data_IF_823785112005
#
_entry.id   IF_823785112005
#
_cell.length_a   1.000
_cell.length_b   1.000
_cell.length_c   1.000
_cell.angle_alpha   90.00
_cell.angle_beta   90.00
_cell.angle_gamma   90.00
#
_symmetry.space_group_name_H-M   'P 1'
#
loop_
_entity.id
_entity.type
_entity.pdbx_description
1 polymer ?
#
# COMPACT_ATOMS: atom_id res chain seq x y z
N UNK A 1 -26.52 -1.25 -1.18
CA UNK A 1 -25.50 -1.21 -0.03
C UNK A 1 -24.87 -0.20 0.21
N UNK A 2 -24.96 -0.28 1.56
CA UNK A 2 -24.63 1.73 2.22
C UNK A 2 -23.23 1.98 1.99
N UNK A 3 -22.98 3.10 1.47
CA UNK A 3 -22.12 4.15 0.92
C UNK A 3 -20.85 3.98 1.42
N UNK A 4 -20.63 4.11 3.08
CA UNK A 4 -20.00 3.53 4.05
C UNK A 4 -19.40 2.33 3.60
N UNK A 5 -19.99 1.31 4.00
CA UNK A 5 -19.77 0.11 3.78
C UNK A 5 -18.79 0.04 2.28
N UNK A 6 -19.62 0.23 1.14
CA UNK A 6 -18.78 0.29 -0.17
C UNK A 6 -17.24 0.98 0.04
N UNK A 7 -17.45 1.31 0.70
CA UNK A 7 -15.59 2.22 0.79
C UNK A 7 -14.41 1.83 2.05
N UNK A 8 -15.27 0.99 3.15
CA UNK A 8 -15.01 0.35 3.95
C UNK A 8 -14.19 -0.76 3.19
N UNK A 9 -15.13 -2.02 2.48
CA UNK A 9 -14.85 -2.97 1.60
C UNK A 9 -13.55 -2.08 0.30
N UNK A 10 -13.83 -1.53 0.21
CA UNK A 10 -12.48 -0.60 -0.69
C UNK A 10 -11.03 -0.48 0.18
N UNK A 11 -11.75 0.05 0.83
CA UNK A 11 -9.71 0.57 2.30
C UNK A 11 -9.75 -1.16 1.90
N UNK A 12 -10.46 -1.92 2.87
CA UNK A 12 -9.85 -3.32 3.47
C UNK A 12 -8.89 -4.04 2.53
N UNK A 13 -9.36 -4.10 1.19
CA UNK A 13 -8.99 -4.97 -0.02
C UNK A 13 -7.72 -4.15 -0.82
N UNK A 14 -7.67 -3.08 -0.23
CA UNK A 14 -6.68 -2.27 -1.23
C UNK A 14 -5.47 -2.13 -0.10
N UNK A 15 -5.09 -2.68 0.88
CA UNK A 15 -4.32 -2.88 2.04
C UNK A 15 -4.02 -4.59 1.60
N UNK A 16 -4.84 -4.89 2.12
CA UNK A 16 -4.63 -6.70 1.69
C UNK A 16 -4.50 -7.62 0.66
N UNK A 17 -4.26 -6.70 -0.39
CA UNK A 17 -3.88 -7.37 -1.05
C UNK A 17 -2.38 -7.00 -1.69
N UNK A 18 -2.06 -6.01 -0.63
CA UNK A 18 -0.56 -5.87 -0.31
C UNK A 18 0.29 -5.95 0.38
N UNK A 19 -0.80 -6.52 1.70
CA UNK A 19 0.03 -6.90 2.84
C UNK A 19 0.02 -8.52 2.68
N UNK A 20 -0.42 -9.17 1.85
CA UNK A 20 -0.47 -10.67 1.57
C UNK A 20 1.22 -11.02 1.22
N UNK A 21 2.11 -9.83 0.81
CA UNK A 21 3.02 -10.64 0.22
C UNK A 21 4.60 -9.71 0.66
N UNK A 22 3.99 -7.88 0.93
CA UNK A 22 5.16 -6.85 1.26
C UNK A 22 5.91 -7.47 2.41
N UNK A 23 5.88 -7.66 3.41
CA UNK A 23 6.24 -8.36 4.88
C UNK A 23 7.24 -9.35 4.34
N UNK A 24 6.36 -10.43 3.79
CA UNK A 24 7.22 -11.94 3.37
C UNK A 24 7.94 -12.09 2.55
N UNK A 25 7.86 -10.70 1.16
CA UNK A 25 8.57 -11.11 0.36
C UNK A 25 10.44 -11.46 0.79
N UNK A 26 10.89 -10.94 1.38
CA UNK A 26 11.90 -11.04 2.33
C UNK A 26 12.30 -12.50 2.22
N UNK A 27 11.43 -13.35 3.25
CA UNK A 27 11.65 -14.42 3.69
C UNK A 27 11.52 -15.48 2.91
N UNK A 28 10.58 -14.81 1.43
CA UNK A 28 10.38 -15.52 -0.03
C UNK A 28 11.65 -15.98 -0.65
N UNK A 29 12.32 -14.74 -0.76
CA UNK A 29 13.58 -14.42 -1.86
C UNK A 29 14.74 -15.13 -1.17
N UNK A 30 15.05 -14.72 0.30
CA UNK A 30 16.48 -15.47 0.42
C UNK A 30 15.77 -16.79 1.00
N UNK A 31 14.75 -17.44 1.12
CA UNK A 31 14.46 -19.15 1.53
C UNK A 31 14.57 -19.50 0.38
N UNK A 32 14.25 -18.88 -1.01
CA UNK A 32 14.44 -19.57 -2.11
C UNK A 32 15.78 -19.39 -3.02
N UNK A 33 16.92 -18.86 -2.25
CA UNK A 33 18.11 -17.98 -2.77
C UNK A 33 18.17 -17.91 -3.76
N UNK A 34 17.23 -17.06 -4.56
CA UNK A 34 17.37 -16.33 -5.38
C UNK A 34 18.05 -15.10 -5.67
N UNK A 35 18.88 -14.86 -4.68
CA UNK A 35 20.13 -13.67 -5.20
C UNK A 35 20.46 -13.11 -3.89
N UNK A 36 20.78 -12.00 -3.60
CA UNK A 36 21.54 -11.08 -3.00
C UNK A 36 21.22 -9.87 -2.31
N UNK A 37 21.66 -10.25 -1.03
CA UNK A 37 20.83 -8.54 -0.30
C UNK A 37 20.75 -7.19 -1.10
N UNK A 38 22.26 -7.21 -1.81
CA UNK A 38 21.83 -6.20 -2.70
C UNK A 38 20.75 -5.99 -3.64
N UNK A 39 20.75 -6.96 -4.09
CA UNK A 39 19.56 -7.26 -5.12
C UNK A 39 18.35 -7.24 -4.72
N UNK A 40 17.75 -8.04 -3.35
CA UNK A 40 16.26 -7.62 -2.84
C UNK A 40 16.72 -5.94 -2.94
N UNK A 41 17.28 -5.42 -2.32
CA UNK A 41 17.50 -3.63 -2.06
C UNK A 41 16.67 -3.26 -3.35
N UNK A 42 17.33 -3.53 -4.47
CA UNK A 42 17.02 -2.88 -5.64
C UNK A 42 15.57 -3.33 -6.25
N UNK A 43 14.64 -4.96 -5.84
CA UNK A 43 13.69 -5.00 -5.87
C UNK A 43 12.47 -4.35 -5.40
N UNK A 44 13.20 -4.04 -3.62
CA UNK A 44 12.52 -3.20 -2.60
C UNK A 44 12.01 -1.63 -3.19
N UNK A 45 13.63 -1.24 -4.33
CA UNK A 45 13.62 0.27 -4.34
C UNK A 45 12.60 0.78 -5.50
N UNK A 46 11.87 -0.46 -5.80
CA UNK A 46 10.77 -0.51 -6.89
C UNK A 46 9.90 0.59 -6.76
N UNK A 47 9.22 -0.24 -5.40
CA UNK A 47 7.82 0.16 -4.41
C UNK A 47 8.44 2.01 -4.94
N UNK A 48 9.79 2.58 -3.93
CA UNK A 48 10.13 4.38 -3.82
C UNK A 48 9.48 4.67 -5.34
N UNK A 49 10.54 3.88 -6.17
CA UNK A 49 10.37 4.65 -7.79
C UNK A 49 8.82 4.80 -8.33
N UNK A 50 8.36 3.88 -7.78
CA UNK A 50 6.82 3.50 -8.67
C UNK A 50 5.92 4.75 -8.02
N UNK A 51 6.31 4.87 -6.67
CA UNK A 51 5.59 5.73 -6.38
C UNK A 51 5.71 7.50 -6.14
N UNK A 52 7.25 7.74 -7.02
CA UNK A 52 7.37 9.06 -7.32
C UNK A 52 6.75 9.55 -8.21
N UNK A 53 6.69 8.49 -9.17
CA UNK A 53 5.70 8.94 -10.64
C UNK A 53 4.58 9.00 -10.89
N UNK A 54 4.22 7.78 -10.34
CA UNK A 54 2.59 7.19 -11.04
C UNK A 54 2.04 7.39 -10.57
N UNK A 55 1.74 8.18 -9.25
CA UNK A 55 0.34 8.99 -8.76
C UNK A 55 0.47 9.97 -9.39
N UNK A 56 1.22 10.96 -9.95
CA UNK A 56 0.62 11.84 -10.63
C UNK A 56 0.66 11.74 -12.13
N UNK A 57 0.93 10.64 -12.70
CA UNK A 57 0.79 10.31 -14.00
C UNK A 57 -1.19 9.90 -13.71
N UNK A 58 -1.06 8.54 -13.26
CA UNK A 58 -2.23 8.35 -13.14
C UNK A 58 -3.62 9.22 -12.94
N UNK A 59 -3.29 10.24 -11.55
CA UNK A 59 -3.56 11.24 -11.32
C UNK A 59 -4.26 12.42 -12.47
N UNK A 60 -3.50 12.77 -14.14
CA UNK A 60 -3.56 13.36 -15.08
C UNK A 60 -4.82 12.30 -15.66
N UNK A 61 -4.57 10.94 -15.87
CA UNK A 61 -5.34 10.52 -16.55
C UNK A 61 -6.45 9.86 -15.81
N UNK A 62 -7.11 10.11 -14.77
CA UNK A 62 -8.39 10.32 -13.95
C UNK A 62 -8.97 11.22 -13.91
N UNK A 63 -8.41 12.91 -14.06
CA UNK A 63 -8.55 14.24 -14.16
C UNK A 63 -9.03 14.36 -15.62
N UNK A 64 -8.45 13.86 -16.77
CA UNK A 64 -8.83 14.12 -18.13
C UNK A 64 -9.67 13.15 -18.72
N UNK A 65 -9.32 11.73 -18.76
CA UNK A 65 -9.58 11.06 -19.65
C UNK A 65 -10.79 9.59 -19.35
N UNK A 66 -10.56 9.12 -17.95
CA UNK A 66 -10.80 7.77 -17.33
C UNK A 66 -11.90 8.09 -16.11
N UNK A 67 -13.08 7.75 -16.27
CA UNK A 67 -13.36 7.55 -14.55
C UNK A 67 -11.93 7.22 -13.23
N UNK A 68 -12.02 7.32 -12.39
CA UNK A 68 -11.31 7.53 -11.22
C UNK A 68 -11.46 5.97 -10.78
N UNK A 69 -13.06 5.30 -10.15
CA UNK A 69 -12.99 3.68 -10.02
C UNK A 69 -12.69 3.16 -11.32
N UNK A 70 -12.57 3.28 -12.49
CA UNK A 70 -12.59 2.53 -14.12
C UNK A 70 -10.78 2.31 -13.99
N UNK A 71 -9.97 3.02 -13.49
CA UNK A 71 -8.66 3.38 -14.08
C UNK A 71 -8.08 2.85 -13.02
N UNK A 72 -8.69 2.62 -11.49
CA UNK A 72 -8.27 1.77 -9.93
C UNK A 72 -8.86 0.43 -10.50
N UNK A 73 -9.67 0.09 -11.28
CA UNK A 73 -10.45 -1.41 -11.49
C UNK A 73 -9.28 -2.35 -12.03
N UNK A 74 -9.20 -1.01 -13.82
CA UNK A 74 -7.85 -1.90 -14.92
C UNK A 74 -6.29 -2.06 -14.16
N UNK A 75 -6.01 -1.04 -13.04
CA UNK A 75 -4.72 -1.16 -12.80
C UNK A 75 -4.54 -2.19 -11.51
N UNK A 76 -6.21 -2.68 -11.03
CA UNK A 76 -5.67 -3.61 -9.72
C UNK A 76 -5.70 -5.10 -10.49
N UNK A 77 -6.21 -4.82 -12.04
CA UNK A 77 -6.25 -6.22 -12.35
C UNK A 77 -5.50 -6.66 -13.03
N UNK A 78 -4.57 -5.25 -13.51
CA UNK A 78 -3.41 -5.56 -14.24
C UNK A 78 -2.23 -5.70 -13.34
N UNK A 79 -2.09 -5.45 -11.75
CA UNK A 79 -1.58 -5.61 -10.85
C UNK A 79 -1.61 -7.48 -10.50
N UNK A 80 -3.06 -7.82 -10.56
CA UNK A 80 -3.30 -9.31 -9.99
C UNK A 80 -2.23 -9.87 -11.26
N UNK A 81 -2.33 -9.54 -12.50
CA UNK A 81 -2.11 -10.40 -13.65
C UNK A 81 -0.51 -10.39 -13.34
N UNK A 82 -0.05 -9.67 -12.93
CA UNK A 82 1.57 -9.49 -12.88
C UNK A 82 1.81 -10.38 -11.64
N UNK A 83 1.11 -10.42 -10.38
CA UNK A 83 1.53 -10.97 -9.29
C UNK A 83 1.01 -12.31 -9.90
N UNK A 84 0.37 -13.24 -10.44
CA UNK A 84 0.33 -14.25 -11.23
C UNK A 84 1.44 -15.01 -11.75
N UNK A 85 2.30 -14.03 -12.27
CA UNK A 85 3.55 -14.95 -13.25
C UNK A 85 4.79 -14.79 -12.17
N UNK A 86 4.75 -14.16 -11.05
CA UNK A 86 5.73 -14.63 -9.58
C UNK A 86 6.06 -16.07 -9.86
N UNK A 87 5.38 -16.99 -8.99
CA UNK A 87 5.72 -18.49 -9.28
C UNK A 87 6.40 -19.04 -10.61
N UNK A 88 6.32 -18.09 -11.60
CA UNK A 88 7.58 -18.86 -12.46
C UNK A 88 8.60 -17.92 -12.51
N UNK A 89 9.31 -16.76 -11.46
CA UNK A 89 10.14 -16.25 -11.83
C UNK A 89 11.40 -17.28 -10.84
N UNK A 90 12.44 -17.33 -11.35
CA UNK A 90 13.69 -18.11 -10.72
C UNK A 90 15.03 -17.34 -9.96
N UNK A 91 15.21 -16.38 -10.62
CA UNK A 91 16.40 -15.50 -10.43
C UNK A 91 15.70 -13.87 -9.57
N UNK A 92 16.65 -13.36 -9.47
CA UNK A 92 16.63 -11.46 -8.87
C UNK A 92 16.39 -10.88 -9.81
N UNK A 93 17.21 -11.10 -10.86
CA UNK A 93 16.50 -9.96 -11.87
C UNK A 93 15.25 -9.92 -12.72
N UNK A 94 14.44 -10.96 -12.98
CA UNK A 94 13.57 -11.57 -13.34
C UNK A 94 12.17 -10.74 -12.55
N UNK A 95 12.79 -11.10 -10.84
CA UNK A 95 11.81 -10.85 -9.65
C UNK A 95 11.67 -9.01 -9.95
N UNK A 96 12.96 -8.48 -10.39
CA UNK A 96 13.01 -7.11 -10.09
C UNK A 96 11.66 -6.85 -11.06
N UNK A 97 12.39 -6.60 -12.41
CA UNK A 97 11.32 -6.36 -13.17
C UNK A 97 9.68 -6.93 -13.41
N UNK A 98 9.28 -7.78 -12.53
CA UNK A 98 7.90 -7.88 -11.67
C UNK A 98 7.43 -7.75 -11.05
N UNK A 99 8.60 -7.33 -10.27
CA UNK A 99 7.69 -6.52 -8.89
C UNK A 99 7.94 -4.97 -9.40
N UNK A 100 9.11 -4.36 -10.09
CA UNK A 100 8.44 -3.25 -10.92
C UNK A 100 7.16 -2.81 -11.51
N UNK A 101 7.04 -3.78 -12.53
CA UNK A 101 5.59 -3.79 -13.17
C UNK A 101 4.29 -3.39 -12.42
N UNK A 102 4.43 -4.88 -11.42
CA UNK A 102 3.17 -4.29 -10.22
C UNK A 102 3.48 -3.56 -9.42
N UNK A 103 4.24 -3.21 -8.99
CA UNK A 103 4.27 -1.48 -8.29
C UNK A 103 3.95 -0.36 -8.95
N UNK A 104 4.10 0.03 -10.31
CA UNK A 104 3.49 0.75 -11.37
C UNK A 104 2.19 0.94 -11.50
N UNK A 105 1.56 -0.53 -11.33
CA UNK A 105 0.32 -0.59 -11.14
C UNK A 105 -0.53 -0.27 -10.00
N UNK A 106 0.26 -0.79 -8.56
CA UNK A 106 -0.14 -0.80 -7.37
C UNK A 106 -0.14 0.60 -6.78
N UNK A 107 0.82 0.80 -7.01
CA UNK A 107 1.29 2.59 -5.89
C UNK A 107 0.44 3.66 -6.27
N UNK A 108 -0.23 4.35 -7.74
CA UNK A 108 -0.88 4.97 -8.10
C UNK A 108 -2.07 4.60 -7.39
N UNK A 109 -2.71 3.22 -7.15
CA UNK A 109 -4.09 3.04 -6.82
C UNK A 109 -4.18 3.60 -4.73
N UNK A 110 -3.12 3.74 -4.22
CA UNK A 110 -3.22 4.39 -2.71
C UNK A 110 -3.84 5.59 -2.87
N UNK A 111 -3.42 6.30 -3.66
CA UNK A 111 -4.16 7.99 -4.06
C UNK A 111 -5.36 8.14 -4.54
N UNK A 112 -5.50 7.03 -5.64
CA UNK A 112 -6.83 6.79 -5.87
C UNK A 112 -7.82 6.35 -5.31
N UNK A 113 -7.39 5.09 -4.47
CA UNK A 113 -8.37 5.06 -3.32
C UNK A 113 -9.47 5.96 -2.64
N UNK A 114 -8.04 7.16 -2.08
CA UNK A 114 -8.43 8.54 -1.36
C UNK A 114 -9.06 9.31 -2.35
N UNK A 115 -8.89 9.61 -3.55
CA UNK A 115 -9.65 10.28 -4.51
C UNK A 115 -11.16 10.32 -4.37
N UNK A 116 -11.43 8.38 -4.37
CA UNK A 116 -12.59 7.79 -5.31
C UNK A 116 -13.36 8.49 -3.92
N UNK A 117 -12.54 7.91 -2.64
CA UNK A 117 -13.43 7.82 -1.64
C UNK A 117 -14.03 9.49 -1.49
N UNK A 118 -13.00 10.35 -1.64
CA UNK A 118 -13.60 11.31 -1.09
C UNK A 118 -15.03 12.56 -1.77
N UNK A 119 -14.70 11.64 -3.38
CA UNK A 119 -15.46 12.71 -4.56
C UNK A 119 -17.09 11.75 -4.30
N UNK A 120 -17.01 10.07 -3.68
CA UNK A 120 -17.93 9.44 -3.80
C UNK A 120 -18.83 10.12 -2.19
N UNK A 121 -18.05 10.23 -0.73
CA UNK A 121 -18.40 10.88 0.37
C UNK A 121 -19.34 12.15 0.10
N UNK A 122 -18.70 13.05 -0.79
CA UNK A 122 -18.81 15.10 -0.65
C UNK A 122 -19.89 14.61 -1.65
N UNK A 123 -20.12 13.97 -2.58
CA UNK A 123 -21.25 14.07 -3.39
C UNK A 123 -22.45 13.34 -2.85
N UNK A 124 -22.34 12.59 -1.80
CA UNK A 124 -23.37 12.25 -0.94
C UNK A 124 -23.59 13.02 0.40
N UNK A 125 -22.71 14.28 0.13
CA UNK A 125 -22.54 15.41 1.90
C UNK A 125 -22.51 14.57 2.50
N UNK A 126 -21.85 13.89 2.66
CA UNK A 126 -20.90 13.30 4.14
C UNK A 126 -19.95 14.69 4.39
N UNK A 127 -19.78 14.57 5.84
CA UNK A 127 -18.49 15.15 6.03
C UNK A 127 -17.27 14.49 5.76
N UNK A 128 -16.33 14.57 4.93
CA UNK A 128 -15.28 13.81 4.74
C UNK A 128 -14.27 13.90 5.93
N UNK A 129 -13.83 15.16 6.43
CA UNK A 129 -12.88 14.88 7.82
C UNK A 129 -13.62 13.63 8.54
N UNK A 130 -15.19 13.78 8.96
CA UNK A 130 -15.20 13.25 10.07
C UNK A 130 -15.90 11.56 9.96
N UNK A 131 -15.73 11.36 8.55
CA UNK A 131 -16.15 9.71 7.92
C UNK A 131 -15.21 9.10 7.46
N UNK A 132 -14.07 9.68 6.66
CA UNK A 132 -13.47 8.84 5.83
C UNK A 132 -12.56 8.30 6.98
N UNK A 133 -11.49 8.85 8.01
CA UNK A 133 -10.38 8.20 9.19
C UNK A 133 -11.36 6.94 9.57
N UNK A 134 -12.80 6.78 10.06
CA UNK A 134 -13.09 5.66 10.21
C UNK A 134 -12.68 4.42 9.28
N UNK A 135 -13.41 4.72 7.48
CA UNK A 135 -13.06 4.00 6.64
C UNK A 135 -11.72 3.80 6.31
N UNK A 136 -10.88 4.57 6.46
CA UNK A 136 -9.58 4.28 5.92
C UNK A 136 -8.90 3.61 7.55
N UNK A 137 -9.25 3.17 8.63
CA UNK A 137 -8.75 2.38 9.36
C UNK A 137 -9.06 1.32 9.09
N UNK A 138 -9.69 0.36 8.10
CA UNK A 138 -10.44 -0.54 7.83
C UNK A 138 -9.21 -0.92 6.56
N UNK A 139 -8.85 -0.04 6.44
CA UNK A 139 -7.14 -0.46 5.55
C UNK A 139 -5.78 -1.14 6.68
N UNK A 140 -6.12 -0.80 7.42
CA UNK A 140 -4.65 -1.17 7.95
C UNK A 140 -5.34 -2.58 8.45
N UNK A 141 -6.42 -2.50 9.05
CA UNK A 141 -7.04 -4.25 9.37
C UNK A 141 -7.19 -5.07 7.99
N UNK A 142 -7.23 -4.72 7.16
CA UNK A 142 -7.21 -5.57 5.62
C UNK A 142 -5.54 -5.86 5.95
N UNK A 143 -4.75 -4.81 5.94
CA UNK A 143 -3.34 -5.45 5.91
C UNK A 143 -2.89 -6.94 7.01
N UNK A 144 -3.38 -6.23 8.03
CA UNK A 144 -3.19 -6.89 9.27
C UNK A 144 -4.30 -8.41 8.74
N UNK A 145 -5.22 -8.36 8.31
CA UNK A 145 -5.92 -9.94 7.98
C UNK A 145 -4.91 -10.78 6.73
N UNK A 146 -4.58 -10.05 6.15
CA UNK A 146 -3.51 -10.40 4.79
C UNK A 146 -2.21 -11.19 5.49
N UNK A 147 -1.71 -10.22 6.47
CA UNK A 147 -0.66 -10.99 7.22
C UNK A 147 -0.78 -12.36 7.71
N UNK A 148 -1.78 -12.25 8.51
CA UNK A 148 -2.52 -13.18 9.03
C UNK A 148 -2.59 -14.64 8.06
N UNK A 149 -3.29 -14.29 6.94
CA UNK A 149 -3.64 -15.18 5.60
C UNK A 149 -2.29 -16.12 5.41
N UNK A 150 -1.11 -15.23 5.68
CA UNK A 150 -0.24 -15.76 4.65
C UNK A 150 0.38 -16.49 5.98
N UNK A 151 0.63 -15.98 6.74
CA UNK A 151 1.58 -16.80 7.76
C UNK A 151 0.61 -18.23 8.27
N UNK A 152 -0.66 -17.69 8.57
CA UNK A 152 -1.66 -18.97 9.03
C UNK A 152 -1.48 -20.30 7.69
N UNK A 153 -1.55 -19.75 6.84
CA UNK A 153 -1.73 -20.76 5.88
C UNK A 153 -0.14 -21.19 5.48
N UNK A 154 0.94 -21.09 5.92
CA UNK A 154 2.56 -21.53 5.64
C UNK A 154 2.70 -20.66 4.30
N UNK A 155 2.64 -19.79 4.31
CA UNK A 155 2.33 -19.33 2.32
C UNK A 155 3.86 -18.37 2.47
N UNK A 156 4.31 -17.49 3.32
CA UNK A 156 5.28 -17.09 3.88
C UNK A 156 6.45 -17.13 3.13
N UNK A 157 7.22 -18.17 2.77
CA UNK A 157 8.08 -18.64 2.33
C UNK A 157 8.35 -18.95 0.81
N UNK A 158 7.22 -19.27 0.43
CA UNK A 158 6.59 -19.49 -0.83
C UNK A 158 5.55 -18.42 -1.79
N UNK A 159 5.77 -19.25 -3.01
CA UNK A 159 5.00 -17.93 -3.93
C UNK A 159 3.25 -17.41 -3.40
N UNK A 160 2.63 -18.58 -2.76
CA UNK A 160 1.42 -18.78 -2.84
C UNK A 160 1.08 -17.01 -1.92
N UNK A 161 1.79 -16.75 -1.11
CA UNK A 161 1.62 -15.35 -0.85
C UNK A 161 1.03 -14.23 -2.13
N UNK A 162 1.56 -14.28 -3.22
CA UNK A 162 1.84 -13.52 -4.26
C UNK A 162 -0.15 -14.10 -5.06
N UNK A 163 -0.07 -15.38 -5.01
CA UNK A 163 -1.55 -15.91 -5.28
C UNK A 163 -2.41 -15.11 -4.29
N UNK A 164 -2.21 -14.97 -3.39
CA UNK A 164 -3.36 -14.75 -2.16
C UNK A 164 -3.69 -13.26 -2.64
N UNK A 165 -2.12 -12.51 -2.76
CA UNK A 165 -2.46 -11.20 -3.31
C UNK A 165 -2.96 -11.09 -4.65
N UNK A 166 -2.36 -11.46 -5.63
CA UNK A 166 -3.20 -11.61 -6.95
C UNK A 166 -5.06 -11.48 -7.19
N UNK A 167 -5.67 -12.68 -6.12
CA UNK A 167 -6.66 -12.88 -6.42
C UNK A 167 -7.54 -11.83 -5.74
N UNK A 168 -7.34 -11.83 -4.48
CA UNK A 168 -7.97 -10.49 -3.77
C UNK A 168 -7.28 -9.06 -5.03
N UNK A 169 -6.16 -8.71 -5.66
CA UNK A 169 -6.36 -7.80 -6.68
C UNK A 169 -7.52 -7.85 -7.58
N UNK A 170 -7.53 -9.17 -8.35
CA UNK A 170 -8.85 -8.92 -9.23
C UNK A 170 -9.95 -8.88 -8.70
N UNK A 171 -10.51 -9.73 -7.72
CA UNK A 171 -11.46 -9.17 -6.66
C UNK A 171 -11.74 -7.66 -6.64
N UNK A 172 -10.91 -6.67 -6.34
CA UNK A 172 -10.59 -6.16 -5.80
C UNK A 172 -10.99 -4.89 -7.10
N UNK A 173 -10.78 -4.84 -8.14
CA UNK A 173 -10.29 -4.47 -9.47
C UNK A 173 -11.91 -4.63 -10.19
N UNK A 174 -12.54 -6.15 -10.15
CA UNK A 174 -13.93 -6.27 -10.34
C UNK A 174 -14.84 -5.45 -9.74
N UNK A 175 -14.88 -5.22 -8.09
CA UNK A 175 -15.49 -4.72 -7.57
C UNK A 175 -15.35 -3.04 -7.76
N UNK A 176 -14.41 -2.97 -8.26
CA UNK A 176 -14.58 -1.33 -8.21
C UNK A 176 -15.25 -0.62 -9.59
N UNK A 177 -15.52 -1.22 -10.18
CA UNK A 177 -16.54 -0.78 -11.61
C UNK A 177 -18.09 -0.99 -10.67
N UNK A 178 -18.10 -1.53 -9.77
CA UNK A 178 -19.73 -1.55 -9.43
C UNK A 178 -19.58 -0.32 -8.09
N UNK A 179 -18.82 0.60 -8.03
CA UNK A 179 -18.89 1.89 -6.86
C UNK A 179 -20.01 3.17 -8.22
N UNK A 180 -19.76 3.62 -7.28
CA UNK A 180 -20.31 5.53 -7.88
C UNK A 180 -19.53 5.71 -8.82
N UNK A 181 -19.71 6.44 -9.98
CA UNK A 181 -19.32 6.82 -11.06
C UNK A 181 -18.02 8.54 -10.04
N UNK A 182 -17.07 8.76 -10.77
CA UNK A 182 -16.39 9.38 -10.41
C UNK A 182 -15.98 10.03 -11.55
N UNK A 183 -16.50 10.73 -12.48
CA UNK A 183 -15.77 11.20 -13.56
C UNK A 183 -14.69 12.08 -13.76
N UNK A 184 -14.29 12.16 -15.08
CA UNK A 184 -13.31 13.04 -14.81
C UNK A 184 -13.57 14.56 -14.83
N UNK A 185 -12.45 15.43 -13.66
CA UNK A 185 -12.78 17.30 -13.80
C UNK A 185 -12.20 17.98 -14.27
N UNK A 186 -13.20 18.49 -16.25
CA UNK A 186 -12.36 18.49 -16.85
C UNK A 186 -11.91 19.98 -16.34
N UNK A 187 -12.70 20.74 -15.41
CA UNK A 187 -11.99 22.23 -15.76
C UNK A 187 -10.86 22.82 -15.12
N UNK A 188 -10.11 21.51 -13.98
CA UNK A 188 -8.91 22.35 -13.92
C UNK A 188 -7.54 22.51 -14.93
N UNK A 189 -7.82 21.76 -16.07
CA UNK A 189 -6.95 21.05 -16.96
C UNK A 189 -6.36 22.23 -18.16
N UNK A 190 -7.50 22.76 -18.53
CA UNK A 190 -7.37 23.88 -19.90
C UNK A 190 -6.07 25.09 -19.64
N UNK A 191 -5.40 25.55 -18.87
CA UNK A 191 -4.79 26.17 -19.00
C UNK A 191 -4.08 26.26 -17.74
N UNK A 192 -3.49 24.83 -16.59
CA UNK A 192 -2.34 24.65 -15.94
C UNK A 192 -1.24 24.43 -16.48
N UNK A 193 -0.11 25.42 -15.65
CA UNK A 193 1.37 24.63 -16.47
C UNK A 193 1.69 23.22 -15.92
N UNK A 194 2.63 22.22 -16.55
CA UNK A 194 3.16 20.91 -16.30
C UNK A 194 3.48 20.87 -14.80
N UNK A 195 4.12 21.91 -14.09
CA UNK A 195 4.30 21.85 -13.04
C UNK A 195 3.01 21.58 -12.12
N UNK A 196 1.64 22.16 -12.56
CA UNK A 196 1.00 22.86 -11.70
C UNK A 196 -0.12 21.35 -11.70
N UNK A 197 0.26 20.71 -12.79
CA UNK A 197 -0.78 19.11 -13.58
C UNK A 197 0.28 17.98 -12.69
N UNK A 198 1.33 17.80 -12.50
CA UNK A 198 2.58 17.20 -11.43
C UNK A 198 1.92 17.30 -10.32
N UNK A 199 1.60 18.50 -9.70
CA UNK A 199 1.64 18.81 -8.42
C UNK A 199 3.24 19.21 -7.72
N UNK A 200 3.90 19.92 -8.48
CA UNK A 200 5.34 20.16 -8.20
C UNK A 200 5.33 21.60 -7.35
N UNK A 201 4.28 22.43 -7.71
CA UNK A 201 3.86 23.65 -6.79
C UNK A 201 3.77 23.30 -5.41
N UNK A 202 3.53 21.72 -5.07
CA UNK A 202 4.11 21.28 -3.40
C UNK A 202 5.21 21.38 -2.83
N UNK A 203 6.47 21.25 -3.85
CA UNK A 203 7.87 21.71 -3.37
C UNK A 203 8.13 23.05 -2.72
N UNK A 204 7.44 23.87 -3.19
CA UNK A 204 7.52 25.56 -2.67
C UNK A 204 6.92 25.49 -1.22
N UNK A 205 6.34 24.56 -0.60
CA UNK A 205 6.30 24.77 0.87
C UNK A 205 7.22 24.64 1.53
N UNK A 206 8.42 22.92 0.99
CA UNK A 206 9.51 23.11 1.46
C UNK A 206 10.61 24.78 1.54
N UNK A 207 9.94 25.80 1.46
CA UNK A 207 10.63 26.79 1.30
C UNK A 207 10.44 27.94 2.88
N UNK A 208 9.14 27.28 3.95
CA UNK A 208 8.82 27.44 4.74
C UNK A 208 9.30 26.73 5.77
N UNK A 209 10.38 26.74 7.06
CA UNK A 209 10.60 26.15 8.09
C UNK A 209 10.47 25.05 8.45
N UNK A 210 9.00 25.34 9.00
CA UNK A 210 8.42 24.07 9.85
C UNK A 210 7.47 22.96 9.16
N UNK A 211 7.46 23.43 7.78
CA UNK A 211 7.26 22.61 6.74
C UNK A 211 8.34 21.45 6.13
N UNK A 212 9.44 22.55 5.94
CA UNK A 212 10.96 21.74 5.24
C UNK A 212 10.57 20.60 7.02
N UNK A 213 10.88 21.32 7.76
CA UNK A 213 11.13 20.42 9.07
C UNK A 213 10.06 18.72 9.16
N UNK A 214 8.61 19.36 8.96
CA UNK A 214 7.91 18.40 8.89
C UNK A 214 8.26 17.39 8.01
N UNK A 215 8.61 17.64 6.39
CA UNK A 215 9.03 16.84 5.11
C UNK A 215 9.68 15.94 5.83
N UNK A 216 11.25 16.37 6.27
CA UNK A 216 12.22 16.00 7.24
C UNK A 216 11.84 15.05 7.72
N UNK A 217 11.52 14.76 8.68
CA UNK A 217 11.02 14.14 10.13
C UNK A 217 10.21 12.77 9.51
N UNK A 218 8.72 13.32 8.70
CA UNK A 218 8.24 12.20 7.74
C UNK A 218 9.26 11.30 6.56
N UNK A 219 10.25 12.07 5.67
CA UNK A 219 11.16 11.14 5.40
C UNK A 219 11.48 10.11 6.13
N UNK A 220 11.80 10.47 7.59
CA UNK A 220 13.03 9.43 8.39
C UNK A 220 11.82 8.67 9.06
N UNK A 221 11.33 9.10 9.04
CA UNK A 221 9.77 7.80 9.81
C UNK A 221 9.59 6.80 8.99
N UNK A 222 9.22 7.66 7.91
CA UNK A 222 8.86 6.46 6.75
C UNK A 222 10.22 5.58 6.23
N UNK A 223 11.60 5.87 6.05
CA UNK A 223 12.45 5.11 5.85
C UNK A 223 12.59 4.69 6.76
N UNK A 224 12.52 4.50 8.13
CA UNK A 224 12.47 3.52 9.25
C UNK A 224 11.36 2.41 9.06
N UNK A 225 9.89 3.09 9.06
CA UNK A 225 8.93 1.83 8.58
C UNK A 225 9.19 1.11 6.97
N UNK A 226 9.46 1.31 6.24
CA UNK A 226 10.21 0.69 5.39
C UNK A 226 10.99 -0.25 5.63
N UNK A 227 12.23 0.14 6.03
CA UNK A 227 12.75 -0.78 6.66
C UNK A 227 12.62 -2.03 7.03
N UNK A 228 12.00 -1.80 8.57
CA UNK A 228 10.81 -2.40 9.08
C UNK A 228 10.05 -3.61 8.36
N UNK A 229 9.21 -2.72 7.19
CA UNK A 229 8.40 -4.14 6.80
C UNK A 229 9.51 -4.91 5.59
N UNK A 230 10.45 -4.46 5.38
CA UNK A 230 11.51 -4.89 4.05
C UNK A 230 12.55 -5.60 5.09
N UNK A 231 12.91 -5.75 6.49
CA UNK A 231 13.42 -6.75 7.13
C UNK A 231 13.15 -7.56 8.55
N UNK A 232 11.70 -6.70 8.65
CA UNK A 232 11.43 -7.34 10.06
C UNK A 232 10.99 -8.91 10.23
N UNK A 233 10.66 -9.27 9.27
CA UNK A 233 9.97 -10.86 8.94
C UNK A 233 11.25 -11.70 8.92
N UNK A 234 12.31 -11.29 7.92
CA UNK A 234 13.44 -12.12 7.97
C UNK A 234 14.38 -12.19 9.25
N UNK A 235 14.32 -10.97 9.49
CA UNK A 235 15.33 -11.03 11.33
C UNK A 235 14.98 -11.99 12.16
N UNK A 236 13.23 -11.55 12.35
CA UNK A 236 12.92 -12.58 13.49
C UNK A 236 13.14 -14.48 12.42
N UNK A 237 12.78 -14.44 11.64
CA UNK A 237 13.24 -15.63 11.32
C UNK A 237 14.60 -15.95 11.28
N UNK A 238 15.42 -14.73 11.47
CA UNK A 238 16.90 -15.50 11.24
C UNK A 238 17.63 -16.27 12.67
N UNK A 239 16.75 -15.60 13.57
CA UNK A 239 16.92 -16.48 14.59
C UNK A 239 16.66 -17.87 15.27
N UNK A 240 15.92 -18.96 14.12
CA UNK A 240 15.18 -19.49 13.87
C UNK A 240 17.28 -20.80 13.24
N UNK A 241 17.09 -19.86 13.11
CA UNK A 241 19.36 -21.11 12.97
C UNK A 241 19.84 -21.36 14.03
N UNK A 242 19.26 -20.29 15.13
CA UNK A 242 19.23 -20.67 16.84
C UNK A 242 19.26 -22.12 17.03
N UNK A 243 19.50 -23.12 17.71
CA UNK A 243 18.69 -24.37 18.07
C UNK A 243 17.80 -23.85 19.30
N UNK A 244 18.27 -23.61 20.37
CA UNK A 244 17.57 -23.00 21.43
C UNK A 244 15.87 -22.18 21.33
N UNK A 245 15.88 -21.48 19.90
CA UNK A 245 14.65 -20.28 19.51
C UNK A 245 14.22 -21.67 18.15
N UNK A 246 14.56 -22.18 17.32
CA UNK A 246 13.50 -22.65 16.50
C UNK A 246 12.28 -23.43 16.25
N UNK A 247 11.55 -23.67 17.55
CA UNK A 247 10.52 -23.99 17.50
C UNK A 247 9.93 -22.32 18.38
N UNK A 248 10.48 -21.89 18.33
CA UNK A 248 10.03 -20.58 19.39
C UNK A 248 8.52 -20.15 18.66
N UNK A 249 7.31 -19.77 19.57
CA UNK A 249 6.58 -18.90 18.84
C UNK A 249 6.66 -18.01 18.32
N UNK A 250 7.81 -16.71 18.63
CA UNK A 250 8.06 -15.88 17.53
C UNK A 250 8.26 -16.24 16.22
N UNK A 251 9.07 -17.27 15.90
CA UNK A 251 9.29 -17.77 14.80
C UNK A 251 8.47 -18.49 13.87
N UNK A 252 7.78 -19.20 14.39
CA UNK A 252 6.25 -19.62 14.06
C UNK A 252 5.66 -18.76 13.44
N UNK A 253 5.37 -17.96 14.31
CA UNK A 253 4.06 -16.63 13.65
C UNK A 253 4.95 -15.06 13.53
N UNK A 254 6.10 -14.84 13.14
CA UNK A 254 6.91 -13.97 12.80
C UNK A 254 5.96 -12.82 12.14
N UNK A 255 5.69 -12.73 11.10
CA UNK A 255 4.73 -12.22 10.37
C UNK A 255 3.22 -11.63 11.37
N UNK A 256 3.07 -12.61 12.51
CA UNK A 256 1.89 -11.83 12.90
C UNK A 256 1.94 -11.47 14.39
N UNK A 257 3.36 -11.49 14.84
CA UNK A 257 3.91 -11.08 16.09
C UNK A 257 4.24 -9.39 14.83
N UNK A 258 4.62 -9.03 13.56
CA UNK A 258 5.23 -8.00 13.40
C UNK A 258 3.79 -7.21 12.65
N UNK A 259 2.40 -7.67 12.79
CA UNK A 259 1.22 -6.93 12.77
C UNK A 259 0.98 -6.29 14.13
N UNK A 260 1.42 -6.74 15.06
CA UNK A 260 1.59 -5.91 16.34
C UNK A 260 1.65 -4.23 16.13
N UNK A 261 2.46 -3.99 15.22
CA UNK A 261 3.27 -2.26 15.33
C UNK A 261 1.87 -1.78 13.83
N UNK A 262 1.07 -2.46 13.59
CA UNK A 262 0.23 -2.03 12.89
C UNK A 262 -0.91 -1.92 13.84
N UNK A 263 -1.27 -3.05 14.40
CA UNK A 263 -2.50 -2.66 15.44
C UNK A 263 -2.30 -1.57 16.51
N UNK A 264 -0.99 -1.07 16.73
CA UNK A 264 -0.51 -0.10 17.68
C UNK A 264 -1.06 1.18 16.77
N UNK A 265 -0.37 1.11 15.54
CA UNK A 265 -0.85 2.49 14.84
C UNK A 265 -2.41 3.16 14.46
N UNK A 266 -3.14 1.42 14.78
CA UNK A 266 -4.97 1.77 14.49
C UNK A 266 -5.11 2.13 16.10
N UNK A 267 -4.48 2.03 16.65
CA UNK A 267 -5.11 2.06 18.65
C UNK A 267 -4.64 3.64 18.46
N UNK A 268 -3.52 3.96 18.12
CA UNK A 268 -3.03 5.36 18.02
C UNK A 268 -4.21 6.45 17.60
N UNK A 269 -3.86 5.78 15.75
CA UNK A 269 -4.66 6.41 15.31
C UNK A 269 -6.56 7.07 15.85
N UNK A 270 -6.78 5.82 16.27
CA UNK A 270 -8.59 5.87 16.99
C UNK A 270 -8.46 6.96 18.40
N UNK A 271 -7.25 7.30 19.06
CA UNK A 271 -7.05 8.03 19.78
C UNK A 271 -6.55 9.54 19.71
N UNK A 272 -6.51 9.89 18.35
CA UNK A 272 -6.31 11.50 18.09
C UNK A 272 -7.26 12.02 18.68
N UNK A 273 -8.87 11.72 17.98
CA UNK A 273 -9.65 12.38 18.86
C UNK A 273 -9.80 12.69 20.10
N UNK A 274 -9.72 11.99 21.52
CA UNK A 274 -9.46 12.26 22.35
C UNK A 274 -8.44 12.98 23.09
N UNK A 275 -7.26 13.75 22.26
CA UNK A 275 -5.89 14.39 22.70
C UNK A 275 -7.03 15.70 22.51
N UNK A 276 -6.52 16.63 23.80
CA UNK A 276 -7.13 18.24 23.56
C UNK A 276 -6.30 19.13 22.31
N UNK A 277 -7.61 19.75 21.86
CA UNK A 277 -7.03 20.29 20.60
C UNK A 277 -5.52 21.41 21.00
N UNK A 278 -5.25 21.84 22.47
CA UNK A 278 -4.24 22.32 22.53
C UNK A 278 -2.89 21.19 23.09
N UNK A 279 -2.67 19.90 22.57
CA UNK A 279 -1.51 19.58 22.32
C UNK A 279 -0.81 19.70 20.53
N UNK A 280 -1.91 20.18 19.96
CA UNK A 280 -1.71 20.39 18.42
C UNK A 280 -0.93 22.03 18.02
N UNK A 281 -0.74 22.90 18.93
CA UNK A 281 -0.19 24.22 18.38
C UNK A 281 1.45 24.51 19.01
#
# INVERSE_FOLDING_TARGET
MNIKLRLTILSFFQFFVWGAWLITIATYFFSNKMGTGVQFGAIFSTLALSSLIMPALTGIIADKWINAERLYGILHILYGAVLFYVPYVKDADTLYYVIFAAMICYMPTISLSNSISYTILQRNNYDVVKVFPPIRVWGTIGFIAAMWTTNLSGSKANSNQFLIGAVGAILLGIYSFTLPKCPPQKSIAKDASIMEQLGLNAFKLLAKYKMALFFIFSMFLGAALQLTNMYGDTFLNDFGNVPEYKDSFVIKYSTIIMSISQISETVFILTIPFFPETLWY
#
